data_IF_907838685159
#
_entry.id   IF_907838685159
#
_cell.length_a   1.000
_cell.length_b   1.000
_cell.length_c   1.000
_cell.angle_alpha   90.00
_cell.angle_beta   90.00
_cell.angle_gamma   90.00
#
_symmetry.space_group_name_H-M   'P 1'
#
loop_
_entity.id
_entity.type
_entity.pdbx_description
1 polymer ?
#
# COMPACT_ATOMS: atom_id res chain seq x y z
N UNK A 1 -20.69 2.12 -17.29
CA UNK A 1 -21.92 1.50 -16.40
C UNK A 1 -21.05 0.77 -15.34
N UNK A 2 -21.73 1.60 -14.06
CA UNK A 2 -20.62 1.60 -12.79
C UNK A 2 -20.36 -0.35 -12.40
N UNK A 3 -19.59 -0.11 -11.96
CA UNK A 3 -19.21 -1.54 -11.25
C UNK A 3 -18.23 -1.06 -9.85
N UNK A 4 -17.72 -2.44 -8.99
CA UNK A 4 -17.03 -2.04 -8.04
C UNK A 4 -15.89 -1.76 -8.53
N UNK A 5 -15.03 -1.05 -7.75
CA UNK A 5 -13.21 -0.82 -8.17
C UNK A 5 -12.38 -0.80 -7.22
N UNK A 6 -11.83 -1.65 -7.46
CA UNK A 6 -10.26 -1.90 -6.49
C UNK A 6 -8.89 -1.21 -6.83
N UNK A 7 -8.36 -0.59 -6.13
CA UNK A 7 -6.98 0.33 -6.55
C UNK A 7 -6.23 -0.38 -6.08
N UNK A 8 -4.95 -0.97 -6.30
CA UNK A 8 -3.66 -1.65 -6.16
C UNK A 8 -2.91 -0.29 -5.24
N UNK A 9 -2.99 0.14 -4.59
CA UNK A 9 -2.17 1.48 -4.34
C UNK A 9 -1.07 1.36 -3.78
N UNK A 10 -0.79 0.11 -3.32
CA UNK A 10 0.79 -0.53 -2.74
C UNK A 10 1.39 -0.65 -4.20
N UNK A 11 1.40 -0.40 -5.52
CA UNK A 11 2.36 -0.59 -6.85
C UNK A 11 2.18 0.92 -7.10
N UNK A 12 1.05 1.90 -6.63
CA UNK A 12 1.16 2.94 -7.43
C UNK A 12 0.57 4.25 -6.43
N UNK A 13 1.29 4.38 -5.12
CA UNK A 13 0.35 5.09 -3.87
C UNK A 13 0.55 6.92 -4.19
N UNK A 14 0.78 7.12 -5.08
CA UNK A 14 1.10 8.69 -5.47
C UNK A 14 -0.38 8.53 -6.57
N UNK A 15 -0.85 7.83 -7.10
CA UNK A 15 -1.95 7.97 -7.98
C UNK A 15 -3.13 7.79 -7.32
N UNK A 16 -3.17 7.07 -5.93
CA UNK A 16 -4.42 6.32 -5.62
C UNK A 16 -5.60 7.20 -5.25
N UNK A 17 -5.46 9.18 -5.06
CA UNK A 17 -6.43 9.58 -5.37
C UNK A 17 -7.25 9.75 -6.38
N UNK A 18 -6.38 10.35 -7.53
CA UNK A 18 -7.14 10.65 -8.91
C UNK A 18 -7.46 9.83 -9.03
N UNK A 19 -6.94 8.39 -9.36
CA UNK A 19 -7.77 7.16 -9.55
C UNK A 19 -8.99 7.29 -8.89
N UNK A 20 -9.19 7.19 -7.55
CA UNK A 20 -10.67 7.67 -6.75
C UNK A 20 -11.35 8.72 -7.19
N UNK A 21 -10.51 9.46 -7.37
CA UNK A 21 -11.28 10.91 -8.19
C UNK A 21 -12.04 10.85 -9.35
N UNK A 22 -11.30 10.31 -10.30
CA UNK A 22 -11.37 9.87 -11.47
C UNK A 22 -13.18 8.68 -11.65
N UNK A 23 -12.61 7.61 -11.17
CA UNK A 23 -13.78 6.48 -11.05
C UNK A 23 -15.30 7.40 -9.99
N UNK A 24 -15.33 8.22 -9.01
CA UNK A 24 -16.51 8.76 -8.50
C UNK A 24 -16.96 9.91 -9.34
N UNK A 25 -16.53 10.46 -10.23
CA UNK A 25 -16.82 11.81 -11.22
C UNK A 25 -17.07 10.75 -11.89
N UNK A 26 -17.43 10.04 -12.74
CA UNK A 26 -17.40 8.90 -13.89
C UNK A 26 -18.53 8.02 -13.58
N UNK A 27 -18.61 7.54 -12.63
CA UNK A 27 -19.60 6.42 -12.04
C UNK A 27 -20.70 6.78 -12.22
N UNK A 28 -21.69 5.71 -13.21
CA UNK A 28 -22.95 6.01 -13.44
C UNK A 28 -23.74 4.48 -12.95
N UNK A 29 -24.83 4.79 -12.14
CA UNK A 29 -25.81 3.73 -11.40
C UNK A 29 -25.88 2.27 -12.21
N UNK A 30 -25.67 1.40 -11.61
CA UNK A 30 -25.43 0.16 -12.74
C UNK A 30 -26.98 -0.76 -12.29
N UNK A 31 -27.44 -2.13 -12.91
CA UNK A 31 -27.75 -2.92 -12.25
C UNK A 31 -27.21 -3.69 -11.13
N UNK A 32 -25.72 -3.53 -11.15
CA UNK A 32 -25.15 -4.33 -9.94
C UNK A 32 -24.72 -2.90 -8.65
N UNK A 33 -24.48 -1.87 -8.82
CA UNK A 33 -24.76 -0.69 -7.47
C UNK A 33 -25.28 0.75 -7.85
N UNK A 34 -26.07 1.20 -7.33
CA UNK A 34 -26.54 2.70 -7.08
C UNK A 34 -25.80 3.68 -6.89
N UNK A 35 -24.88 3.23 -5.93
CA UNK A 35 -23.61 4.49 -6.06
C UNK A 35 -22.40 3.98 -5.51
N UNK A 36 -21.09 4.60 -6.51
CA UNK A 36 -19.99 4.46 -6.17
C UNK A 36 -19.42 3.37 -5.15
N UNK A 37 -18.83 2.15 -5.44
CA UNK A 37 -18.21 1.29 -4.20
C UNK A 37 -16.53 0.99 -4.93
N UNK A 38 -15.77 1.57 -3.96
CA UNK A 38 -14.33 1.52 -4.16
C UNK A 38 -13.35 0.91 -2.74
N UNK A 39 -12.61 -0.19 -2.91
CA UNK A 39 -12.03 -0.76 -2.16
C UNK A 39 -10.14 -0.70 -2.64
N UNK A 40 -9.34 -0.35 -1.79
CA UNK A 40 -8.01 0.42 -1.77
C UNK A 40 -7.01 -0.75 -1.36
N UNK A 41 -5.93 -1.45 -2.05
CA UNK A 41 -5.08 -2.26 -1.18
C UNK A 41 -3.91 -1.67 -1.05
N UNK A 42 -3.49 -1.90 0.30
CA UNK A 42 -2.83 -0.67 1.06
C UNK A 42 -1.34 -1.79 1.68
N UNK A 43 -0.44 -1.91 1.85
CA UNK A 43 0.67 -2.53 2.28
C UNK A 43 -0.12 -2.11 4.08
N UNK A 44 0.18 -3.40 5.14
CA UNK A 44 0.04 -3.11 5.79
C UNK A 44 1.10 -4.42 6.99
N UNK A 45 1.45 -3.84 7.93
CA UNK A 45 2.23 -4.49 9.02
C UNK A 45 1.52 -4.18 10.34
N UNK A 46 0.73 -5.12 11.15
CA UNK A 46 -0.22 -4.94 12.32
C UNK A 46 0.47 -6.51 13.30
N UNK A 47 0.30 -5.86 14.44
CA UNK A 47 1.18 -6.20 15.78
C UNK A 47 0.61 -6.07 17.37
N UNK A 48 0.27 -6.65 18.12
CA UNK A 48 -0.37 -6.39 19.60
C UNK A 48 0.18 -5.33 20.06
N UNK A 49 1.35 -4.60 19.40
CA UNK A 49 1.92 -3.01 19.83
C UNK A 49 1.91 -2.25 19.15
N UNK A 50 2.61 -0.88 18.70
CA UNK A 50 3.05 -0.25 17.73
C UNK A 50 4.30 -0.13 17.99
N UNK A 51 5.03 -0.49 18.45
CA UNK A 51 6.51 -1.02 18.98
C UNK A 51 7.01 -2.11 18.38
N UNK A 52 6.62 -3.44 18.19
CA UNK A 52 6.31 -4.63 17.43
C UNK A 52 5.87 -4.46 15.98
N UNK A 53 5.07 -3.43 15.80
CA UNK A 53 4.68 -3.19 14.27
C UNK A 53 5.84 -2.56 13.66
N UNK A 54 6.34 -1.63 14.57
CA UNK A 54 7.54 -0.97 13.60
C UNK A 54 8.63 -1.44 13.87
N UNK A 55 9.19 -2.24 14.54
CA UNK A 55 10.00 -3.17 14.35
C UNK A 55 9.96 -3.80 13.14
N UNK A 56 9.13 -4.63 12.92
CA UNK A 56 8.53 -5.42 11.96
C UNK A 56 8.45 -4.89 10.61
N UNK A 57 8.22 -3.68 10.63
CA UNK A 57 8.41 -2.69 9.52
C UNK A 57 9.71 -2.41 9.05
N UNK A 58 10.88 -2.41 9.73
CA UNK A 58 12.24 -2.28 9.48
C UNK A 58 12.36 -3.38 8.33
N UNK A 59 11.81 -4.48 8.28
CA UNK A 59 12.09 -5.39 7.04
C UNK A 59 11.48 -4.98 5.81
N UNK A 60 10.63 -4.69 5.76
CA UNK A 60 9.74 -3.81 4.36
C UNK A 60 11.17 -2.41 3.92
N UNK A 61 11.12 -1.88 5.22
CA UNK A 61 12.46 -0.67 4.96
C UNK A 61 13.34 -1.50 4.24
N UNK A 62 14.04 -1.84 4.93
CA UNK A 62 15.40 -2.74 4.28
C UNK A 62 15.26 -3.23 2.98
N UNK A 63 14.12 -3.95 2.58
CA UNK A 63 13.50 -4.21 1.19
C UNK A 63 13.71 -3.19 0.09
N UNK A 64 13.03 -2.26 0.48
CA UNK A 64 12.68 -0.69 0.25
C UNK A 64 14.37 -0.03 -0.17
N UNK A 65 15.10 -0.26 0.66
CA UNK A 65 16.49 0.31 0.44
C UNK A 65 17.38 0.09 -0.25
N UNK A 66 17.36 -1.48 -0.13
CA UNK A 66 18.44 -2.83 -0.99
C UNK A 66 17.85 -2.37 -2.36
N UNK A 67 16.50 -2.16 -2.62
CA UNK A 67 15.76 -2.15 -4.05
C UNK A 67 16.51 -0.67 -4.67
N UNK A 68 15.98 0.48 -3.61
CA UNK A 68 16.93 1.80 -4.65
C UNK A 68 18.93 1.27 -4.82
N UNK A 69 19.50 0.83 -3.33
CA UNK A 69 20.97 0.97 -3.50
C UNK A 69 21.15 -0.77 -4.87
N UNK A 70 20.36 -1.04 -5.69
CA UNK A 70 20.80 -2.24 -6.28
C UNK A 70 21.11 -3.40 -6.01
N UNK A 71 21.00 -3.42 -4.22
CA UNK A 71 21.40 -4.85 -3.33
C UNK A 71 20.16 -5.94 -3.46
N UNK A 72 20.86 -6.95 -3.24
CA UNK A 72 20.00 -8.19 -2.93
C UNK A 72 18.69 -8.02 -2.17
N UNK A 73 17.70 -8.33 -2.85
CA UNK A 73 16.02 -8.32 -2.65
C UNK A 73 15.45 -9.56 -1.65
N UNK A 74 17.12 -10.32 -1.12
CA UNK A 74 16.41 -11.84 0.37
C UNK A 74 16.13 -10.76 0.73
N UNK A 75 14.93 -11.80 1.63
CA UNK A 75 14.46 -10.76 2.71
C UNK A 75 14.95 -11.06 4.00
N UNK A 76 15.57 -10.12 4.52
CA UNK A 76 16.03 -9.85 5.96
C UNK A 76 15.22 -9.67 7.42
N UNK A 77 15.91 -9.95 8.18
CA UNK A 77 15.18 -10.26 9.80
C UNK A 77 15.04 -8.48 10.03
N UNK A 78 14.08 -8.34 10.63
CA UNK A 78 13.88 -6.80 11.29
C UNK A 78 14.97 -6.61 12.24
N UNK A 79 15.20 -4.92 12.28
CA UNK A 79 16.50 -4.48 12.90
C UNK A 79 15.69 -3.26 14.27
N UNK A 80 16.75 -3.45 15.28
CA UNK A 80 15.98 -2.83 15.96
C UNK A 80 15.90 -1.10 15.60
N UNK A 81 16.97 -0.63 15.10
CA UNK A 81 16.93 0.68 14.05
C UNK A 81 16.96 0.78 12.80
N UNK A 82 16.35 1.37 12.04
CA UNK A 82 16.63 1.67 10.72
C UNK A 82 17.55 2.78 10.56
N UNK A 83 18.39 3.85 11.45
CA UNK A 83 18.92 5.21 11.16
C UNK A 83 20.17 4.61 10.92
N UNK A 84 21.01 3.73 11.91
CA UNK A 84 22.70 3.84 10.73
C UNK A 84 22.25 2.65 9.40
N UNK A 85 21.19 2.27 8.82
CA UNK A 85 21.22 1.92 7.62
C UNK A 85 20.99 2.90 6.61
N UNK A 86 20.14 3.70 6.79
CA UNK A 86 19.44 4.48 5.83
C UNK A 86 20.90 5.77 4.98
#
# INVERSE_FOLDING_TARGET
KGLPYAFASHFAPRYLHEALRIYRSNFQPSAVLDKPYAMIGVPLIAAPTDEEAEFLATTAFQRVLALIRGESLKQKPPVESMAPLW
#
